data_IF_592205377688
#
_entry.id   IF_592205377688
#
_cell.length_a   1.000
_cell.length_b   1.000
_cell.length_c   1.000
_cell.angle_alpha   90.00
_cell.angle_beta   90.00
_cell.angle_gamma   90.00
#
_symmetry.space_group_name_H-M   'P 1'
#
loop_
_entity.id
_entity.type
_entity.pdbx_description
1 polymer ?
#
# COMPACT_ATOMS: atom_id res chain seq x y z
N UNK A 1 -3.32 13.63 5.09
CA UNK A 1 -3.64 12.17 4.32
C UNK A 1 -5.14 11.96 4.74
N UNK A 2 -5.79 11.12 3.67
CA UNK A 2 -7.45 10.78 4.08
C UNK A 2 -6.77 9.00 4.34
N UNK A 3 -7.21 8.53 5.30
CA UNK A 3 -7.55 6.88 5.64
C UNK A 3 -8.07 6.23 4.65
N UNK A 4 -9.37 6.88 4.14
CA UNK A 4 -10.48 6.28 3.48
C UNK A 4 -10.75 6.37 2.07
N UNK A 5 -9.36 6.71 1.14
CA UNK A 5 -9.60 7.74 -0.03
C UNK A 5 -11.01 6.16 -0.73
N UNK A 6 -11.59 6.68 -1.41
CA UNK A 6 -12.02 5.97 -2.86
C UNK A 6 -11.07 5.06 -3.84
N UNK A 7 -11.27 4.15 -3.45
CA UNK A 7 -10.23 3.63 -4.41
C UNK A 7 -10.84 3.85 -6.30
N UNK A 8 -9.80 3.65 -7.30
CA UNK A 8 -9.96 4.18 -8.29
C UNK A 8 -10.69 2.92 -9.08
N UNK A 9 -11.58 2.77 -10.01
CA UNK A 9 -12.41 1.89 -10.82
C UNK A 9 -11.39 0.93 -10.87
N UNK A 10 -10.86 0.84 -11.59
CA UNK A 10 -9.55 -0.41 -12.26
C UNK A 10 -9.66 -1.35 -10.86
N UNK A 11 -9.19 -0.66 -9.62
CA UNK A 11 -8.77 -1.16 -8.80
C UNK A 11 -9.85 -1.98 -7.79
N UNK A 12 -10.91 -1.78 -7.84
CA UNK A 12 -12.17 -1.89 -7.22
C UNK A 12 -12.51 -3.01 -7.69
N UNK A 13 -12.36 -3.22 -9.50
CA UNK A 13 -12.69 -4.45 -10.21
C UNK A 13 -11.78 -5.36 -9.95
N UNK A 14 -10.64 -5.17 -9.53
CA UNK A 14 -9.25 -5.77 -9.84
C UNK A 14 -9.88 -6.83 -8.01
N UNK A 15 -10.26 -6.21 -7.23
CA UNK A 15 -10.82 -6.83 -5.77
C UNK A 15 -12.16 -7.40 -6.21
N UNK A 16 -13.23 -6.82 -7.07
CA UNK A 16 -14.05 -7.85 -7.30
C UNK A 16 -14.35 -8.96 -8.33
N UNK A 17 -12.79 -9.01 -9.18
CA UNK A 17 -12.62 -10.55 -9.78
C UNK A 17 -11.65 -11.58 -8.87
N UNK A 18 -11.04 -10.98 -7.43
CA UNK A 18 -10.65 -11.86 -6.91
C UNK A 18 -11.08 -12.25 -5.84
N UNK A 19 -12.42 -12.09 -6.07
CA UNK A 19 -13.74 -12.44 -4.91
C UNK A 19 -13.80 -10.97 -3.23
N UNK A 20 -12.91 -10.00 -3.56
CA UNK A 20 -12.80 -9.34 -2.25
C UNK A 20 -13.73 -8.23 -3.02
N UNK A 21 -14.96 -7.90 -1.14
CA UNK A 21 -16.05 -6.86 -1.54
C UNK A 21 -15.59 -5.58 -0.60
N UNK A 22 -15.58 -3.92 -0.86
CA UNK A 22 -15.07 -3.00 -0.71
C UNK A 22 -14.89 -2.76 0.61
N UNK A 23 -16.09 -3.22 1.38
CA UNK A 23 -16.59 -3.03 2.42
C UNK A 23 -15.41 -4.00 3.79
N UNK A 24 -15.01 -4.98 2.89
CA UNK A 24 -13.99 -5.77 3.57
C UNK A 24 -12.60 -5.13 4.09
N UNK A 25 -12.21 -3.89 3.23
CA UNK A 25 -11.27 -3.14 3.15
C UNK A 25 -11.13 -2.03 4.23
N UNK A 26 -9.99 -2.41 5.40
CA UNK A 26 -10.43 -1.10 6.50
C UNK A 26 -9.79 -0.14 6.46
N UNK A 27 -8.75 0.36 5.32
CA UNK A 27 -7.93 1.31 5.06
C UNK A 27 -7.64 1.42 4.03
N UNK A 28 -7.71 2.50 2.91
CA UNK A 28 -6.94 2.56 2.06
C UNK A 28 -6.90 4.20 1.43
N UNK A 29 -5.79 4.18 1.27
CA UNK A 29 -4.93 5.51 0.23
C UNK A 29 -3.82 5.18 -0.40
N UNK A 30 -3.49 5.94 -1.17
CA UNK A 30 -2.62 6.15 -2.50
C UNK A 30 -1.01 7.00 -1.67
N UNK A 31 -0.32 6.76 -2.46
CA UNK A 31 0.95 7.52 -2.78
C UNK A 31 1.25 7.66 -3.94
N UNK A 32 3.15 8.61 -3.97
CA UNK A 32 3.42 8.93 -5.46
C UNK A 32 4.20 8.33 -5.52
N UNK A 33 4.70 7.80 -5.46
CA UNK A 33 6.31 7.01 -5.06
C UNK A 33 6.02 5.58 -5.31
N UNK A 34 6.85 4.69 -6.46
CA UNK A 34 6.91 3.40 -6.24
C UNK A 34 7.79 3.37 -5.52
N UNK A 35 8.44 2.10 -5.00
CA UNK A 35 9.60 1.38 -3.97
C UNK A 35 11.10 1.50 -4.43
N UNK A 36 10.65 1.85 -6.04
CA UNK A 36 12.52 2.28 -6.42
C UNK A 36 12.82 3.59 -5.98
N UNK A 37 11.62 4.52 -5.57
CA UNK A 37 11.39 6.21 -5.59
C UNK A 37 10.93 6.67 -7.24
N UNK A 38 10.96 6.43 -7.75
CA UNK A 38 10.12 7.18 -8.93
C UNK A 38 8.59 7.83 -9.20
N UNK A 39 8.57 8.71 -9.60
CA UNK A 39 7.17 8.84 -9.45
C UNK A 39 6.26 8.07 -10.30
N UNK A 40 5.36 7.62 -9.33
CA UNK A 40 4.48 6.36 -9.64
C UNK A 40 3.16 6.38 -8.88
N UNK A 41 2.26 6.67 -8.94
CA UNK A 41 0.82 6.00 -7.63
C UNK A 41 0.86 4.33 -7.52
N UNK A 42 1.01 4.24 -6.39
CA UNK A 42 0.45 3.34 -5.30
C UNK A 42 -0.31 3.19 -4.57
N UNK A 43 -1.02 2.45 -4.03
CA UNK A 43 -2.11 1.73 -3.17
C UNK A 43 -1.74 1.07 -2.02
N UNK A 44 -1.95 1.81 -1.08
CA UNK A 44 -1.76 0.60 0.25
C UNK A 44 -3.33 0.69 0.78
N UNK A 45 -3.20 -0.91 0.62
CA UNK A 45 -4.69 -0.89 1.43
C UNK A 45 -4.68 -2.42 2.36
N UNK A 46 -5.30 -2.33 3.56
CA UNK A 46 -5.62 -2.94 4.61
C UNK A 46 -6.69 -3.90 4.32
N UNK A 47 -6.96 -5.05 4.79
CA UNK A 47 -7.96 -5.50 5.55
C UNK A 47 -7.98 -6.08 6.47
N UNK A 48 -9.09 -6.90 7.12
CA UNK A 48 -8.37 -7.63 8.72
C UNK A 48 -7.90 -8.56 8.71
N UNK A 49 -7.28 -9.05 7.52
CA UNK A 49 -6.31 -10.34 7.55
C UNK A 49 -4.80 -9.81 6.40
N UNK A 50 -4.67 -8.73 5.65
CA UNK A 50 -3.99 -8.63 4.78
C UNK A 50 -3.66 -6.80 4.61
N UNK A 51 -2.15 -7.02 4.46
CA UNK A 51 -1.86 -5.64 4.26
C UNK A 51 -1.00 -5.38 2.85
N UNK A 52 -1.62 -4.86 1.68
CA UNK A 52 -1.04 -4.81 0.07
C UNK A 52 -0.47 -3.73 -0.32
N UNK A 53 0.32 -3.26 -1.12
CA UNK A 53 0.42 -2.42 -2.33
C UNK A 53 -0.12 -2.70 -3.39
N UNK A 54 -0.50 -1.92 -3.91
CA UNK A 54 -1.43 -1.90 -4.94
C UNK A 54 -0.74 -0.75 -6.27
N UNK A 55 -0.15 -1.50 -7.14
CA UNK A 55 0.25 -0.58 -8.37
C UNK A 55 -1.03 -0.31 -8.80
N UNK A 56 -0.88 0.58 -9.77
CA UNK A 56 -1.97 0.69 -11.06
C UNK A 56 -0.99 2.01 -11.87
N UNK A 57 -1.40 1.69 -13.09
CA UNK A 57 -0.68 2.26 -14.50
C UNK A 57 -1.53 1.92 -15.83
N UNK A 58 -2.44 3.00 -15.82
CA UNK A 58 -3.15 3.07 -16.68
C UNK A 58 -4.73 2.25 -16.49
N UNK A 59 -5.03 1.20 -17.18
CA UNK A 59 -5.81 0.29 -16.74
C UNK A 59 -5.46 -1.42 -15.81
N UNK A 60 -4.07 -1.10 -15.91
CA UNK A 60 -3.06 -2.09 -15.45
C UNK A 60 -2.94 -1.79 -14.01
N UNK A 61 -3.17 -3.17 -13.03
CA UNK A 61 -3.89 -3.37 -11.69
C UNK A 61 -2.87 -4.74 -11.55
N UNK A 62 -1.75 -4.37 -10.37
CA UNK A 62 -1.40 -5.75 -9.85
C UNK A 62 -0.93 -5.38 -8.36
N UNK A 63 -0.86 -6.25 -7.60
CA UNK A 63 -0.11 -6.83 -6.36
C UNK A 63 1.39 -6.19 -6.15
N UNK A 64 1.95 -5.17 -6.21
CA UNK A 64 3.17 -4.65 -5.51
C UNK A 64 3.77 -5.60 -4.53
N UNK A 65 3.56 -6.10 -3.60
CA UNK A 65 3.49 -6.85 -1.92
C UNK A 65 2.32 -6.64 -1.38
N UNK A 66 2.34 -8.28 -0.79
CA UNK A 66 1.35 -8.42 0.06
C UNK A 66 2.04 -9.42 1.45
N UNK A 67 1.50 -8.84 2.02
CA UNK A 67 1.69 -9.65 4.01
C UNK A 67 0.30 -10.31 4.61
N UNK A 68 0.05 -10.90 4.90
CA UNK A 68 -0.41 -11.85 6.03
C UNK A 68 -0.07 -10.67 7.18
N UNK A 69 -1.32 -10.55 8.18
CA UNK A 69 -0.83 -9.54 9.34
C UNK A 69 -0.66 -10.44 10.07
N UNK A 70 -1.09 -11.62 10.66
CA UNK A 70 -0.24 -12.57 11.31
C UNK A 70 0.80 -12.88 11.37
N UNK A 71 1.09 -12.87 9.89
CA UNK A 71 2.92 -13.21 10.03
C UNK A 71 3.91 -11.50 10.57
N UNK A 72 3.23 -10.38 11.00
CA UNK A 72 4.23 -9.23 11.11
C UNK A 72 4.01 -9.07 12.68
N UNK A 73 5.25 -8.89 12.48
CA UNK A 73 6.14 -8.60 14.21
C UNK A 73 5.31 -6.83 15.06
N UNK A 74 6.14 -6.08 13.84
CA UNK A 74 6.01 -4.61 14.01
C UNK A 74 6.26 -4.07 12.70
N UNK A 75 5.47 -2.72 12.77
CA UNK A 75 5.38 -1.61 11.43
C UNK A 75 5.62 -0.33 11.99
N UNK A 76 6.69 0.30 10.93
CA UNK A 76 7.46 1.51 11.47
C UNK A 76 7.57 2.70 10.25
N UNK A 77 7.59 3.64 10.16
CA UNK A 77 7.83 4.44 9.15
C UNK A 77 9.35 5.12 9.35
N UNK A 78 10.14 4.70 8.17
CA UNK A 78 11.17 4.99 8.15
C UNK A 78 11.12 6.48 6.75
N UNK A 79 11.98 7.63 7.81
CA UNK A 79 11.70 8.82 6.93
C UNK A 79 13.28 9.05 6.82
N UNK A 80 13.44 9.38 5.55
CA UNK A 80 14.61 9.68 4.96
C UNK A 80 14.36 11.11 4.11
N UNK A 81 15.36 11.91 3.90
CA UNK A 81 15.38 13.29 3.38
C UNK A 81 14.67 13.50 2.02
N UNK A 82 13.30 14.09 1.87
CA UNK A 82 12.06 14.04 0.85
C UNK A 82 11.34 12.91 0.61
N UNK A 83 11.28 11.70 1.02
CA UNK A 83 10.95 10.35 1.21
C UNK A 83 10.41 10.14 2.87
N UNK A 84 9.63 9.19 2.75
CA UNK A 84 9.69 8.24 3.38
C UNK A 84 8.74 7.08 3.14
N UNK A 85 8.94 5.72 3.73
CA UNK A 85 8.51 4.24 4.09
C UNK A 85 8.07 3.78 4.69
N UNK A 86 6.51 3.13 4.64
CA UNK A 86 6.02 2.17 5.84
C UNK A 86 6.96 0.68 5.42
N UNK A 87 7.46 0.29 7.17
CA UNK A 87 8.12 -1.27 6.75
C UNK A 87 7.39 -1.86 7.67
N UNK A 88 7.30 -3.20 7.64
CA UNK A 88 6.94 -3.92 8.05
C UNK A 88 7.60 -5.01 8.62
N UNK A 89 7.64 -5.40 9.64
CA UNK A 89 8.46 -6.24 10.39
C UNK A 89 7.80 -7.73 10.50
N UNK A 90 8.81 -9.16 9.38
CA UNK A 90 8.54 -10.15 9.66
C UNK A 90 9.55 -11.21 9.56
N UNK A 91 9.43 -11.91 10.27
CA UNK A 91 10.93 -13.01 10.86
C UNK A 91 12.29 -11.93 11.09
N UNK A 92 11.93 -11.06 11.83
CA UNK A 92 13.02 -10.45 12.25
C UNK A 92 13.86 -9.54 10.90
N UNK A 93 13.29 -9.61 9.80
CA UNK A 93 13.54 -8.50 8.76
C UNK A 93 12.65 -7.24 8.71
N UNK A 94 12.59 -6.24 8.04
CA UNK A 94 12.13 -5.06 7.54
C UNK A 94 12.03 -5.24 6.22
N UNK A 95 10.75 -5.61 5.77
CA UNK A 95 10.24 -5.23 4.54
C UNK A 95 9.43 -3.67 4.18
N UNK A 96 10.01 -2.82 3.21
CA UNK A 96 9.15 -1.94 2.61
C UNK A 96 7.68 -2.55 2.20
N UNK A 97 6.66 -1.60 2.25
CA UNK A 97 5.34 -2.05 2.29
C UNK A 97 5.33 -0.87 0.75
N UNK A 98 5.04 0.32 1.47
CA UNK A 98 5.22 1.65 0.11
C UNK A 98 6.00 2.76 0.63
N UNK A 99 6.03 3.35 -0.63
CA UNK A 99 7.06 4.64 0.02
C UNK A 99 6.18 5.94 -0.39
N UNK A 100 6.42 7.13 0.12
CA UNK A 100 5.73 8.08 -0.35
C UNK A 100 6.48 9.54 0.41
N UNK A 101 6.64 10.16 -0.81
CA UNK A 101 6.98 11.76 -0.68
C UNK A 101 6.49 12.75 0.59
N UNK A 102 8.13 12.79 1.30
CA UNK A 102 7.01 14.21 2.45
C UNK A 102 7.72 15.53 1.72
N UNK A 103 7.19 15.75 1.41
CA UNK A 103 7.31 17.02 1.31
C UNK A 103 7.37 18.14 2.41
N UNK A 104 8.01 18.79 2.89
CA UNK A 104 7.88 19.58 4.03
C UNK A 104 6.99 20.81 3.97
N UNK A 105 5.75 20.13 4.38
CA UNK A 105 4.76 21.13 4.76
C UNK A 105 5.65 22.03 5.23
#
# INVERSE_FOLDING_TARGET
MILRKELPQEIKRFFEEIGVQEEELLLTTDSDLDLEGNYSTQWLVLSSTRLMNIGLKGALVWIVKEFNLNELTSVRVDRRVGNASLEVEKKGQFYEVIRFSTALI
#
